data_IF_955271582449
#
_entry.id   IF_955271582449
#
_cell.length_a   1.000
_cell.length_b   1.000
_cell.length_c   1.000
_cell.angle_alpha   90.00
_cell.angle_beta   90.00
_cell.angle_gamma   90.00
#
_symmetry.space_group_name_H-M   'P 1'
#
loop_
_entity.id
_entity.type
_entity.pdbx_description
1 polymer ?
#
# COMPACT_ATOMS: atom_id res chain seq x y z
N UNK A 1 2.73 3.47 16.89
CA UNK A 1 1.24 2.55 16.41
C UNK A 1 1.30 2.16 14.81
N UNK A 2 1.26 0.83 15.13
CA UNK A 2 1.46 -0.02 13.47
C UNK A 2 0.16 0.73 12.77
N UNK A 3 0.51 0.90 11.48
CA UNK A 3 -0.92 0.98 10.57
C UNK A 3 -1.56 -0.29 10.70
N UNK A 4 -2.81 0.00 10.35
CA UNK A 4 -3.75 -1.48 9.91
C UNK A 4 -4.69 -1.09 8.74
N UNK A 5 -5.16 -2.18 8.49
CA UNK A 5 -5.85 -2.32 7.30
C UNK A 5 -6.60 -0.87 7.16
N UNK A 6 -7.87 -0.35 8.17
CA UNK A 6 -8.51 0.89 8.06
C UNK A 6 -7.77 1.71 7.97
N UNK A 7 -6.51 1.98 8.46
CA UNK A 7 -5.72 3.63 7.73
C UNK A 7 -5.12 4.05 6.31
N UNK A 8 -5.11 2.43 5.56
CA UNK A 8 -4.96 2.73 4.26
C UNK A 8 -6.00 3.36 3.68
N UNK A 9 -7.02 3.55 3.44
CA UNK A 9 -8.02 4.26 3.56
C UNK A 9 -8.01 6.00 3.62
N UNK A 10 -7.79 6.49 4.60
CA UNK A 10 -6.84 7.59 5.10
C UNK A 10 -5.62 7.61 4.66
N UNK A 11 -4.30 6.88 4.24
CA UNK A 11 -3.44 7.28 3.32
C UNK A 11 -3.79 7.22 2.41
N UNK A 12 -4.64 6.29 1.36
CA UNK A 12 -5.25 6.78 0.21
C UNK A 12 -5.51 7.52 -0.54
N UNK A 13 -5.89 8.71 0.56
CA UNK A 13 -6.22 10.49 0.51
C UNK A 13 -5.40 11.28 0.00
N UNK A 14 -3.65 10.57 0.24
CA UNK A 14 -2.45 11.78 -0.11
C UNK A 14 -2.14 11.47 -1.39
N UNK A 15 -3.15 11.61 -2.64
CA UNK A 15 -3.03 11.24 -3.74
C UNK A 15 -1.75 11.54 -4.62
N UNK A 16 -0.63 12.36 -3.52
CA UNK A 16 0.64 13.07 -4.39
C UNK A 16 1.33 12.18 -3.26
N UNK A 17 1.38 11.30 -2.58
CA UNK A 17 2.31 10.52 -2.04
C UNK A 17 3.17 10.02 -2.97
N UNK A 18 4.44 9.65 -2.58
CA UNK A 18 5.52 9.30 -3.93
C UNK A 18 6.28 8.29 -3.08
N UNK A 19 6.24 8.08 -1.61
CA UNK A 19 6.86 6.88 -0.84
C UNK A 19 6.31 6.47 0.25
N UNK A 20 6.15 5.51 0.07
CA UNK A 20 5.38 4.87 1.03
C UNK A 20 5.90 3.51 2.27
N UNK A 21 6.27 3.78 3.59
CA UNK A 21 6.81 2.64 3.93
C UNK A 21 5.61 1.96 5.38
N UNK A 22 5.76 0.57 4.71
CA UNK A 22 4.22 -0.32 5.55
C UNK A 22 4.99 -1.69 6.07
N UNK A 23 6.41 -1.35 6.28
CA UNK A 23 6.85 -2.25 5.98
C UNK A 23 6.54 -2.92 7.97
N UNK A 24 6.61 -4.20 8.43
CA UNK A 24 6.11 -4.36 9.78
C UNK A 24 5.03 -3.81 10.89
N UNK A 25 4.08 -3.22 9.60
CA UNK A 25 2.60 -3.05 9.95
C UNK A 25 1.60 -4.84 9.57
N UNK A 26 0.24 -4.16 10.47
CA UNK A 26 -0.50 -5.57 10.21
C UNK A 26 -1.33 -5.52 9.68
N UNK A 27 -1.20 -5.28 8.04
CA UNK A 27 -1.91 -5.12 7.36
C UNK A 27 -2.05 -6.59 6.94
N UNK A 28 -3.69 -6.92 6.67
CA UNK A 28 -4.37 -7.58 5.79
C UNK A 28 -4.68 -8.33 4.27
N UNK A 29 -4.21 -7.37 3.60
CA UNK A 29 -4.69 -7.55 2.25
C UNK A 29 -5.49 -6.83 1.60
N UNK A 30 -6.84 -7.25 2.73
CA UNK A 30 -8.37 -6.82 2.30
C UNK A 30 -8.13 -5.23 2.03
N UNK A 31 -7.14 -4.30 2.25
CA UNK A 31 -7.83 -2.59 1.83
C UNK A 31 -6.55 -2.45 1.28
N UNK A 32 -5.56 -3.92 0.36
CA UNK A 32 -4.83 -2.52 -0.06
C UNK A 32 -4.42 -2.27 -1.47
N UNK A 33 -6.30 -2.51 -1.74
CA UNK A 33 -6.52 -1.84 -3.47
C UNK A 33 -6.94 -0.36 -3.31
N UNK A 34 -7.20 0.06 -1.99
CA UNK A 34 -7.21 1.43 -1.42
C UNK A 34 -5.98 2.56 -2.01
N UNK A 35 -4.86 1.51 -2.06
CA UNK A 35 -3.65 2.05 -2.62
C UNK A 35 -3.57 2.49 -3.89
N UNK A 36 -4.68 2.31 -4.94
CA UNK A 36 -4.52 2.48 -6.25
C UNK A 36 -5.33 3.94 -6.41
N UNK A 37 -5.30 4.95 -5.68
CA UNK A 37 -5.30 6.58 -5.67
C UNK A 37 -4.63 6.95 -5.44
N UNK A 38 -3.10 6.65 -5.40
CA UNK A 38 -1.98 6.63 -5.00
C UNK A 38 -0.97 6.33 -6.24
N UNK A 39 -1.54 7.48 -7.21
CA UNK A 39 -1.40 7.65 -8.80
C UNK A 39 0.33 7.70 -9.12
N UNK A 40 0.85 8.57 -8.07
CA UNK A 40 2.24 9.15 -7.77
C UNK A 40 2.70 8.51 -7.35
N UNK A 41 2.52 7.71 -6.51
CA UNK A 41 3.64 6.27 -5.42
C UNK A 41 4.58 5.91 -6.45
N UNK A 42 5.52 5.99 -6.33
CA UNK A 42 7.03 5.54 -7.30
C UNK A 42 7.74 4.11 -6.01
N UNK A 43 7.26 4.15 -4.92
CA UNK A 43 8.23 3.44 -3.71
C UNK A 43 7.21 2.71 -2.67
N UNK A 44 7.03 1.39 -2.50
CA UNK A 44 6.24 0.85 -1.55
C UNK A 44 7.23 0.00 -1.05
N UNK A 45 7.35 -0.41 0.39
CA UNK A 45 7.87 -1.24 0.96
C UNK A 45 6.76 -1.73 2.26
N UNK A 46 6.57 -2.84 1.75
CA UNK A 46 5.33 -3.82 2.61
C UNK A 46 6.37 -5.12 3.13
N UNK A 47 7.86 -4.89 3.91
CA UNK A 47 8.48 -5.88 4.19
C UNK A 47 8.37 -6.70 5.58
N UNK A 48 8.04 -7.83 5.88
CA UNK A 48 7.74 -7.57 7.15
C UNK A 48 5.72 -7.29 7.53
N UNK A 49 5.53 -7.52 6.73
CA UNK A 49 3.79 -7.71 6.65
C UNK A 49 2.99 -9.21 6.31
N UNK A 50 1.56 -9.36 6.95
CA UNK A 50 1.10 -10.08 6.58
C UNK A 50 0.52 -10.61 5.43
N UNK A 51 0.98 -10.25 4.28
CA UNK A 51 0.74 -10.06 3.25
C UNK A 51 0.44 -11.73 2.10
N UNK A 52 0.01 -12.00 1.42
CA UNK A 52 0.04 -13.19 0.89
C UNK A 52 0.73 -12.97 -0.91
N UNK A 53 1.29 -13.46 -2.07
CA UNK A 53 1.05 -13.09 -3.07
C UNK A 53 -0.36 -12.77 -4.10
N UNK A 54 -1.62 -13.03 -3.26
CA UNK A 54 -2.89 -12.89 -4.16
C UNK A 54 -2.87 -11.34 -3.89
N UNK A 55 -2.54 -10.91 -2.86
CA UNK A 55 -2.72 -9.14 -2.01
C UNK A 55 -2.21 -8.58 -2.98
N UNK A 56 -0.36 -8.83 -2.99
CA UNK A 56 -0.15 -8.03 -4.33
C UNK A 56 -0.54 -7.61 -5.28
N UNK A 57 -1.15 -8.72 -6.06
CA UNK A 57 -1.75 -7.98 -7.35
C UNK A 57 -2.43 -6.94 -7.35
N UNK A 58 -3.40 -6.30 -6.49
CA UNK A 58 -3.59 -5.28 -6.40
C UNK A 58 -2.52 -4.18 -6.39
N UNK A 59 -1.39 -4.29 -6.50
CA UNK A 59 -0.30 -3.18 -6.70
C UNK A 59 0.05 -3.03 -7.85
N UNK A 60 -0.33 -4.41 -8.71
CA UNK A 60 -0.23 -3.71 -10.14
C UNK A 60 -0.90 -2.53 -10.95
N UNK A 61 -2.21 -2.06 -10.38
CA UNK A 61 -2.53 -1.21 -10.68
C UNK A 61 -2.18 0.23 -10.77
N UNK A 62 -1.04 0.18 -9.71
CA UNK A 62 -0.25 1.72 -9.43
C UNK A 62 0.38 1.54 -10.77
N UNK A 63 -0.02 3.00 -11.13
CA UNK A 63 0.81 3.46 -13.01
C UNK A 63 2.53 3.93 -12.35
N UNK A 64 2.47 4.27 -11.74
CA UNK A 64 4.05 4.70 -11.17
C UNK A 64 4.72 4.15 -10.34
N UNK A 65 4.23 3.09 -10.23
CA UNK A 65 5.12 2.05 -8.63
C UNK A 65 6.31 1.39 -9.50
N UNK A 66 7.73 1.90 -8.92
CA UNK A 66 8.72 0.81 -9.32
C UNK A 66 8.71 -0.24 -9.11
N UNK A 67 8.91 -1.30 -10.19
CA UNK A 67 9.02 -3.05 -9.86
C UNK A 67 9.98 -2.99 -9.06
#
# INVERSE_FOLDING_TARGET
MPVKDEDLKTIAGFENLRKLNLSFTQITGTTLNELKNLKFLHTLSLSGTNLKSADLAALKGLPALKA
#
